data_IF_404765244177
#
_entry.id   IF_404765244177
#
_cell.length_a   1.000
_cell.length_b   1.000
_cell.length_c   1.000
_cell.angle_alpha   90.00
_cell.angle_beta   90.00
_cell.angle_gamma   90.00
#
_symmetry.space_group_name_H-M   'P 1'
#
loop_
_entity.id
_entity.type
_entity.pdbx_description
1 polymer ?
#
# COMPACT_ATOMS: atom_id res chain seq x y z
N UNK A 1 6.07 -3.41 21.26
CA UNK A 1 5.15 -3.71 20.09
C UNK A 1 3.31 -3.42 20.54
N UNK A 2 2.52 -3.50 19.47
CA UNK A 2 1.15 -2.79 20.07
C UNK A 2 0.46 -4.48 20.84
N UNK A 3 0.51 -5.54 20.26
CA UNK A 3 -0.02 -6.53 21.05
C UNK A 3 -0.98 -6.75 19.89
N UNK A 4 -1.36 -8.07 19.90
CA UNK A 4 -2.51 -8.53 19.07
C UNK A 4 -3.66 -8.36 19.55
N UNK A 5 -4.12 -8.54 21.21
CA UNK A 5 -5.05 -7.58 21.77
C UNK A 5 -5.45 -6.12 21.31
N UNK A 6 -4.58 -5.45 20.91
CA UNK A 6 -4.81 -3.74 21.09
C UNK A 6 -5.38 -3.36 19.56
N UNK A 7 -4.61 -4.51 18.87
CA UNK A 7 -4.93 -4.53 17.49
C UNK A 7 -6.29 -4.97 16.93
N UNK A 8 -7.13 -5.93 17.95
CA UNK A 8 -7.96 -7.08 17.49
C UNK A 8 -9.63 -6.08 17.36
N UNK A 9 -10.12 -6.09 16.67
CA UNK A 9 -11.55 -5.70 15.86
C UNK A 9 -11.19 -3.98 15.71
N UNK A 10 -9.79 -3.92 15.21
CA UNK A 10 -9.45 -2.58 14.53
C UNK A 10 -9.29 -2.49 13.44
N UNK A 11 -9.24 -1.47 12.67
CA UNK A 11 -8.39 -1.04 10.76
C UNK A 11 -6.94 -1.09 11.14
N UNK A 12 -6.17 -1.96 10.93
CA UNK A 12 -4.98 -1.72 10.24
C UNK A 12 -4.47 -1.07 8.95
N UNK A 13 -3.95 0.01 8.61
CA UNK A 13 -3.71 0.15 7.13
C UNK A 13 -1.80 -0.14 7.05
N UNK A 14 -1.60 -1.07 6.39
CA UNK A 14 -0.48 -1.44 6.05
C UNK A 14 0.23 -0.75 4.82
N UNK A 15 0.91 -0.08 5.14
CA UNK A 15 1.88 0.73 4.08
C UNK A 15 3.30 0.22 3.67
N UNK A 16 3.82 -0.90 4.35
CA UNK A 16 4.91 -1.35 4.47
C UNK A 16 5.13 -2.10 2.71
N UNK A 17 6.29 -2.70 2.42
CA UNK A 17 6.77 -3.59 1.34
C UNK A 17 7.86 -4.15 1.21
N UNK A 18 7.73 -5.41 1.03
CA UNK A 18 8.81 -6.32 1.14
C UNK A 18 9.87 -6.37 0.63
N UNK A 19 10.72 -5.39 0.75
CA UNK A 19 11.84 -5.06 0.09
C UNK A 19 13.35 -5.98 0.91
N UNK A 20 13.86 -6.43 -0.10
CA UNK A 20 15.26 -7.07 0.11
C UNK A 20 16.04 -6.35 -0.04
N UNK A 21 17.16 -5.92 0.74
CA UNK A 21 18.68 -5.36 0.32
C UNK A 21 19.62 -5.95 -0.01
N UNK A 22 19.60 -7.51 0.79
CA UNK A 22 20.37 -8.95 0.65
C UNK A 22 21.81 -8.54 -0.77
N UNK A 23 21.01 -7.88 -1.59
CA UNK A 23 21.99 -7.96 -3.29
C UNK A 23 22.19 -6.47 -3.26
N UNK A 24 21.90 -5.85 -2.07
CA UNK A 24 22.47 -4.52 -3.18
C UNK A 24 21.18 -3.86 -3.68
N UNK A 25 21.30 -2.37 -4.60
CA UNK A 25 20.04 -1.54 -5.30
C UNK A 25 20.57 -2.32 -6.46
N UNK A 26 19.48 -2.13 -7.18
CA UNK A 26 17.94 -2.28 -6.45
C UNK A 26 17.47 -3.40 -5.87
N UNK A 27 16.79 -3.26 -4.49
CA UNK A 27 16.21 -4.20 -3.79
C UNK A 27 15.40 -5.05 -4.39
N UNK A 28 15.51 -6.36 -4.28
CA UNK A 28 14.47 -7.58 -4.61
C UNK A 28 13.05 -7.67 -3.66
N UNK A 29 12.02 -8.32 -3.99
CA UNK A 29 11.04 -8.49 -2.68
C UNK A 29 11.12 -10.40 -2.24
N UNK A 30 10.92 -9.56 -0.85
CA UNK A 30 11.48 -11.08 0.17
C UNK A 30 10.31 -11.95 -0.01
N UNK A 31 8.91 -11.49 0.19
CA UNK A 31 7.82 -12.09 -0.78
C UNK A 31 6.93 -11.45 -2.12
N UNK A 32 6.62 -12.74 -3.19
CA UNK A 32 5.96 -12.56 -4.65
C UNK A 32 4.83 -13.39 -4.57
N UNK A 33 4.26 -13.18 -5.63
CA UNK A 33 3.58 -14.03 -6.25
C UNK A 33 2.41 -14.77 -5.74
N UNK A 34 2.61 -15.36 -5.09
CA UNK A 34 1.62 -16.24 -4.41
C UNK A 34 1.52 -16.13 -2.65
N UNK A 35 2.28 -14.88 -2.19
CA UNK A 35 2.01 -14.24 -0.96
C UNK A 35 2.45 -12.65 -0.97
N UNK A 36 1.77 -12.28 0.23
CA UNK A 36 2.66 -10.53 0.21
C UNK A 36 2.29 -10.37 2.16
N UNK A 37 2.90 -9.76 1.91
CA UNK A 37 3.66 -8.98 3.57
C UNK A 37 1.76 -8.31 3.99
N UNK A 38 1.20 -7.75 3.28
CA UNK A 38 -0.58 -7.73 3.65
C UNK A 38 -0.93 -9.00 4.33
N UNK A 39 -0.92 -9.68 3.33
CA UNK A 39 -1.29 -11.45 4.15
C UNK A 39 -0.60 -12.03 5.41
N UNK A 40 0.75 -11.76 5.41
CA UNK A 40 1.62 -11.97 6.55
C UNK A 40 0.75 -11.36 7.54
N UNK A 41 0.69 -10.16 7.42
CA UNK A 41 0.12 -9.32 8.83
C UNK A 41 -1.09 -10.05 9.06
N UNK A 42 -1.79 -10.04 8.02
CA UNK A 42 -3.61 -10.81 8.63
C UNK A 42 -3.35 -11.77 9.11
N UNK A 43 -2.17 -12.75 8.99
CA UNK A 43 -2.52 -14.15 9.11
C UNK A 43 -1.78 -14.15 10.83
N UNK A 44 -0.47 -13.42 11.40
CA UNK A 44 -0.34 -12.73 12.16
C UNK A 44 -1.04 -12.47 13.52
N UNK A 45 -2.04 -11.63 13.32
CA UNK A 45 -3.04 -10.92 13.92
C UNK A 45 -4.70 -10.96 13.15
N UNK A 46 -4.97 -11.93 13.44
CA UNK A 46 -6.08 -12.77 12.68
C UNK A 46 -7.33 -12.01 12.52
N UNK A 47 -7.29 -10.84 13.79
CA UNK A 47 -8.44 -10.43 14.39
C UNK A 47 -8.43 -8.67 14.13
N UNK A 48 -6.90 -8.10 14.47
CA UNK A 48 -7.31 -7.11 13.33
C UNK A 48 -7.46 -6.90 11.95
N UNK A 49 -8.37 -5.64 11.45
CA UNK A 49 -8.71 -5.69 10.03
C UNK A 49 -7.67 -5.24 8.74
N UNK A 50 -7.05 -5.85 8.15
CA UNK A 50 -5.95 -5.16 7.80
C UNK A 50 -6.52 -4.96 6.46
N UNK A 51 -6.04 -3.39 5.86
CA UNK A 51 -5.81 -2.61 4.98
C UNK A 51 -4.65 -2.48 4.03
N UNK A 52 -4.65 -3.16 3.12
CA UNK A 52 -3.16 -2.59 2.34
C UNK A 52 -3.28 -1.32 1.63
N UNK A 53 -2.61 -0.36 1.65
CA UNK A 53 -2.81 1.01 1.18
C UNK A 53 -1.31 1.49 0.82
N UNK A 54 -1.48 3.00 -0.03
CA UNK A 54 -0.37 3.80 -0.13
C UNK A 54 1.28 3.20 -0.65
N UNK A 55 1.24 1.72 0.17
CA UNK A 55 3.07 1.11 -0.49
C UNK A 55 3.61 1.59 -1.56
N UNK A 56 2.61 2.37 -2.84
CA UNK A 56 3.41 2.96 -3.99
C UNK A 56 3.26 4.16 -4.23
N UNK A 57 3.69 5.10 -2.93
CA UNK A 57 3.72 6.66 -2.94
C UNK A 57 5.26 6.66 -2.24
N UNK A 58 5.98 7.33 -2.01
CA UNK A 58 6.76 8.47 -1.45
C UNK A 58 6.08 9.00 0.07
N UNK A 59 6.09 8.96 1.31
CA UNK A 59 5.87 9.68 2.37
C UNK A 59 4.94 10.61 1.92
N UNK A 60 5.69 11.60 1.32
CA UNK A 60 4.75 12.71 1.35
C UNK A 60 3.89 13.00 0.60
N UNK A 61 3.31 11.97 -0.09
CA UNK A 61 2.32 12.51 -1.50
C UNK A 61 1.08 11.23 -0.50
N UNK A 62 1.51 10.58 0.72
CA UNK A 62 0.51 9.70 0.97
C UNK A 62 -0.65 11.19 2.03
N UNK A 63 0.15 11.84 2.31
CA UNK A 63 -1.08 13.13 2.78
C UNK A 63 -1.03 13.70 2.39
N UNK A 64 -0.02 14.27 1.17
CA UNK A 64 -0.30 15.95 0.15
C UNK A 64 -0.24 15.22 -1.12
N UNK A 65 -1.20 14.29 -1.65
CA UNK A 65 -1.32 13.64 -3.42
C UNK A 65 -1.51 15.09 -4.43
N UNK A 66 -1.89 16.37 -3.71
CA UNK A 66 -1.70 17.10 -4.61
C UNK A 66 -1.11 18.08 -5.00
N UNK A 67 0.17 17.96 -3.94
CA UNK A 67 1.78 18.24 -4.67
C UNK A 67 2.19 17.97 -6.05
N UNK A 68 1.38 16.89 -6.68
CA UNK A 68 1.79 16.31 -8.10
C UNK A 68 1.00 17.42 -9.28
N UNK A 69 0.02 17.78 -8.79
CA UNK A 69 -0.07 19.35 -9.35
C UNK A 69 -1.48 18.31 -10.47
N UNK A 70 -1.82 17.09 -10.32
CA UNK A 70 -2.89 16.02 -11.26
C UNK A 70 -2.98 15.06 -10.30
N UNK A 71 -4.43 14.60 -10.36
CA UNK A 71 -5.08 13.69 -9.95
C UNK A 71 -4.27 12.08 -10.36
N UNK A 72 -4.00 11.34 -9.28
CA UNK A 72 -3.27 10.17 -9.56
C UNK A 72 -4.21 8.83 -8.59
N UNK A 73 -3.76 7.27 -9.35
CA UNK A 73 -4.47 6.42 -8.34
C UNK A 73 -3.70 6.04 -7.29
N UNK A 74 -4.67 5.41 -6.68
CA UNK A 74 -3.86 4.64 -5.28
C UNK A 74 -5.17 3.23 -5.12
N UNK A 75 -3.98 2.49 -4.30
CA UNK A 75 -5.00 1.25 -4.25
C UNK A 75 -5.50 0.51 -2.99
N UNK A 76 -6.49 -0.05 -3.01
CA UNK A 76 -6.88 -0.26 -1.19
C UNK A 76 -7.18 -2.24 -1.66
N UNK A 77 -6.69 -2.79 -0.46
CA UNK A 77 -6.71 -4.18 -0.40
C UNK A 77 -6.76 -4.66 1.29
N UNK A 78 -8.37 -5.42 1.06
CA UNK A 78 -8.55 -6.21 2.30
C UNK A 78 -10.29 -6.23 2.49
N UNK A 79 -9.94 -7.71 3.93
CA UNK A 79 -11.07 -8.71 3.50
C UNK A 79 -11.89 -8.02 4.27
N UNK A 80 -12.59 -7.26 5.18
CA UNK A 80 -13.15 -6.39 5.74
C UNK A 80 -13.63 -5.31 5.20
N UNK A 81 -15.16 -5.57 4.95
CA UNK A 81 -15.71 -3.59 4.12
C UNK A 81 -15.91 -2.72 5.00
N UNK A 82 -15.75 -2.42 6.19
CA UNK A 82 -16.37 -1.47 6.99
C UNK A 82 -14.79 -0.95 7.30
N UNK A 83 -13.40 -1.98 7.54
CA UNK A 83 -11.98 -1.54 7.58
C UNK A 83 -11.78 -0.50 6.65
N UNK A 84 -12.10 -1.13 5.20
CA UNK A 84 -12.21 -0.57 3.41
C UNK A 84 -12.80 0.93 3.50
N UNK A 85 -14.08 1.03 4.26
CA UNK A 85 -14.91 1.95 3.72
C UNK A 85 -13.98 3.00 5.13
N UNK A 86 -13.36 2.73 6.15
CA UNK A 86 -12.56 3.42 7.39
C UNK A 86 -11.86 4.28 6.45
N UNK A 87 -10.99 3.33 5.24
CA UNK A 87 -9.46 3.84 5.30
C UNK A 87 -9.85 4.30 4.13
N UNK A 88 -10.91 4.30 3.68
CA UNK A 88 -11.65 5.39 2.01
C UNK A 88 -11.61 6.82 2.54
N UNK A 89 -12.53 7.06 3.63
CA UNK A 89 -13.04 8.06 4.21
C UNK A 89 -11.15 9.12 4.45
N UNK A 90 -10.34 8.09 5.42
CA UNK A 90 -9.08 8.18 5.83
C UNK A 90 -8.13 8.98 4.52
N UNK A 91 -8.03 8.34 3.35
CA UNK A 91 -7.47 8.26 2.09
C UNK A 91 -8.37 10.11 1.23
N UNK A 92 -9.65 10.23 1.67
CA UNK A 92 -10.28 11.39 0.79
C UNK A 92 -9.80 12.32 1.37
N UNK A 93 -9.80 11.99 3.14
CA UNK A 93 -9.07 13.46 4.23
C UNK A 93 -8.04 13.64 3.23
N UNK A 94 -6.85 13.05 3.18
CA UNK A 94 -5.63 13.42 2.83
C UNK A 94 -5.85 13.85 1.30
N UNK A 95 -6.39 14.38 0.57
CA UNK A 95 -7.01 14.74 -1.25
C UNK A 95 -6.58 13.57 -1.95
N UNK A 96 -6.56 12.22 -1.22
CA UNK A 96 -6.78 11.15 -2.63
C UNK A 96 -8.06 10.92 -3.28
N UNK A 97 -8.43 11.19 -4.87
CA UNK A 97 -9.83 11.19 -4.96
C UNK A 97 -9.80 10.07 -6.15
N UNK A 98 -9.08 8.79 -6.42
CA UNK A 98 -9.22 8.51 -7.63
C UNK A 98 -8.29 7.05 -6.54
N UNK A 99 -9.38 6.51 -6.11
CA UNK A 99 -9.35 5.38 -5.07
C UNK A 99 -10.18 4.01 -5.78
N UNK A 100 -9.37 2.64 -5.87
CA UNK A 100 -9.31 1.58 -6.39
C UNK A 100 -9.52 0.56 -5.71
N UNK A 101 -10.64 -0.25 -4.93
CA UNK A 101 -10.81 -1.27 -4.44
C UNK A 101 -10.64 -2.85 -5.18
N UNK A 102 -9.41 -3.09 -5.18
CA UNK A 102 -8.94 -4.53 -5.36
C UNK A 102 -9.57 -5.70 -5.28
N UNK A 103 -10.02 -5.38 -4.21
CA UNK A 103 -10.52 -6.68 -3.38
C UNK A 103 -9.92 -7.04 -2.09
N UNK A 104 -9.81 -8.27 -1.37
CA UNK A 104 -9.52 -9.50 -0.49
C UNK A 104 -8.07 -8.87 -0.38
N UNK A 105 -7.78 -9.25 0.92
CA UNK A 105 -5.75 -8.85 1.02
C UNK A 105 -5.16 -9.57 0.46
N UNK A 106 -5.19 -10.53 -0.65
CA UNK A 106 -4.70 -11.42 -1.56
C UNK A 106 -4.16 -10.61 -2.73
N UNK A 107 -5.00 -9.48 -2.99
CA UNK A 107 -5.04 -8.47 -4.23
C UNK A 107 -3.76 -7.69 -3.65
N UNK A 108 -2.95 -7.76 -2.70
CA UNK A 108 -2.18 -6.78 -1.83
C UNK A 108 -0.41 -7.60 -2.72
N UNK A 109 -0.40 -8.34 -3.38
CA UNK A 109 0.00 -9.27 -3.78
C UNK A 109 0.76 -8.06 -5.20
N UNK A 110 -0.64 -7.29 -5.76
CA UNK A 110 -0.14 -6.70 -7.00
C UNK A 110 0.13 -5.42 -6.79
N UNK A 111 0.01 -4.74 -5.62
CA UNK A 111 0.24 -3.66 -4.93
C UNK A 111 1.96 -3.88 -5.03
N UNK A 112 2.02 -4.68 -4.34
CA UNK A 112 3.51 -4.88 -3.64
C UNK A 112 4.56 -5.02 -4.68
N UNK A 113 4.14 -6.32 -5.67
CA UNK A 113 4.78 -6.19 -6.86
C UNK A 113 4.91 -5.19 -8.08
N UNK A 114 4.43 -4.17 -7.88
CA UNK A 114 4.87 -2.73 -8.38
C UNK A 114 5.95 -2.03 -8.28
N UNK A 115 6.33 -2.99 -6.73
CA UNK A 115 7.45 -1.85 -6.30
C UNK A 115 9.58 -2.43 -7.30
N UNK A 116 9.38 -3.03 -8.05
CA UNK A 116 10.48 -3.25 -8.96
C UNK A 116 10.19 -2.00 -10.28
N UNK A 117 9.35 -1.75 -10.44
CA UNK A 117 8.93 -0.69 -11.46
C UNK A 117 8.87 0.66 -11.03
N UNK A 118 8.58 1.11 -9.93
CA UNK A 118 8.76 2.10 -9.01
C UNK A 118 9.99 2.52 -8.34
N UNK A 119 10.74 1.75 -7.96
CA UNK A 119 12.41 2.00 -8.15
C UNK A 119 13.22 2.28 -9.07
N UNK A 120 12.62 1.67 -10.37
CA UNK A 120 13.21 2.10 -11.32
C UNK A 120 12.90 3.04 -11.90
N UNK A 121 11.78 3.46 -11.77
CA UNK A 121 11.07 4.85 -12.10
C UNK A 121 11.78 6.04 -11.33
N UNK A 122 12.27 5.82 -9.93
CA UNK A 122 12.46 6.81 -9.09
C UNK A 122 14.34 7.26 -9.19
N UNK A 123 14.59 5.89 -9.85
CA UNK A 123 15.73 6.13 -10.47
C UNK A 123 16.04 7.28 -12.00
N UNK A 124 15.38 6.60 -12.83
CA UNK A 124 15.02 7.26 -14.05
C UNK A 124 14.70 8.95 -13.85
N UNK A 125 13.48 9.30 -13.46
CA UNK A 125 13.26 10.22 -13.02
C UNK A 125 14.11 10.68 -11.85
N UNK A 126 14.93 10.48 -11.00
CA UNK A 126 15.86 11.22 -10.25
C UNK A 126 15.17 12.06 -9.03
N UNK A 127 13.77 11.42 -8.59
CA UNK A 127 12.90 11.82 -7.66
C UNK A 127 12.17 10.62 -7.18
N UNK A 128 11.60 10.50 -5.60
CA UNK A 128 10.42 9.94 -5.79
C UNK A 128 9.01 10.32 -5.49
N UNK A 129 8.67 11.84 -6.31
CA UNK A 129 8.04 12.67 -6.58
C UNK A 129 7.14 12.07 -7.65
N UNK A 130 6.55 10.88 -7.42
CA UNK A 130 5.82 10.99 -8.80
C UNK A 130 4.26 9.89 -8.43
N UNK A 131 3.50 9.46 -8.88
CA UNK A 131 2.72 8.00 -8.93
C UNK A 131 2.18 8.12 -10.18
N UNK A 132 1.23 6.50 -9.77
CA UNK A 132 0.48 6.11 -11.73
C UNK A 132 -0.75 6.88 -11.27
N UNK A 133 -1.58 6.50 -13.02
CA UNK A 133 -2.30 7.16 -12.87
C UNK A 133 -3.07 5.36 -14.05
N UNK A 134 -4.29 5.11 -13.52
CA UNK A 134 -5.00 4.20 -14.17
C UNK A 134 -6.03 4.85 -14.93
N UNK A 135 -6.10 4.76 -16.77
CA UNK A 135 -7.00 5.58 -17.28
C UNK A 135 -7.87 5.29 -17.86
N UNK A 136 -9.32 5.23 -17.30
CA UNK A 136 -10.58 4.12 -18.06
C UNK A 136 -11.24 5.35 -17.97
#
# INVERSE_FOLDING_TARGET
SAGSDNLAGKPLLDISNPLDFSAGMPPTLLTKDTDSLGEQIQRAFPEALVVKTLNTLTAPLMVHPDSLGQSSSIFVSGNDPSAKATALELLQSFGHEDIIDLGGIETARGTEMMLPIWLRLMGALGTPMFNFKVIR
#
